data_IF_273949751402
#
_entry.id   IF_273949751402
#
_cell.length_a   1.000
_cell.length_b   1.000
_cell.length_c   1.000
_cell.angle_alpha   90.00
_cell.angle_beta   90.00
_cell.angle_gamma   90.00
#
_symmetry.space_group_name_H-M   'P 1'
#
loop_
_entity.id
_entity.type
_entity.pdbx_description
1 polymer ?
#
# COMPACT_ATOMS: atom_id res chain seq x y z
N UNK A 1 -0.84 3.87 5.13
CA UNK A 1 -2.38 3.86 5.25
C UNK A 1 -2.84 4.58 6.71
N UNK A 2 -4.26 5.16 6.59
CA UNK A 2 -5.12 5.64 8.18
C UNK A 2 -4.55 4.58 8.96
N UNK A 3 -3.90 4.98 10.23
CA UNK A 3 -3.95 4.10 11.03
C UNK A 3 -2.24 3.89 11.40
N UNK A 4 -1.51 3.51 10.51
CA UNK A 4 -0.47 3.09 10.41
C UNK A 4 0.98 4.23 11.06
N UNK A 5 1.61 4.03 11.48
CA UNK A 5 2.96 4.90 12.05
C UNK A 5 4.22 5.29 11.51
N UNK A 6 4.83 6.26 11.20
CA UNK A 6 5.96 6.17 10.64
C UNK A 6 6.86 6.57 11.21
N UNK A 7 8.43 6.40 11.53
CA UNK A 7 9.50 6.26 12.45
C UNK A 7 10.56 7.32 11.30
N UNK A 8 10.47 8.71 12.32
CA UNK A 8 11.95 9.36 11.69
C UNK A 8 13.04 8.68 12.42
N UNK A 9 14.33 9.05 11.54
CA UNK A 9 15.58 7.91 12.96
C UNK A 9 17.12 9.33 12.27
N UNK A 10 17.16 10.06 12.97
CA UNK A 10 18.18 11.16 12.89
C UNK A 10 19.71 10.38 12.75
N UNK A 11 20.18 10.13 12.04
CA UNK A 11 21.26 9.52 11.61
C UNK A 11 22.24 10.52 11.35
N UNK A 12 22.03 11.41 11.24
CA UNK A 12 22.83 13.05 11.68
C UNK A 12 24.21 12.92 13.16
N UNK A 13 24.95 14.04 13.02
CA UNK A 13 25.55 14.08 13.82
C UNK A 13 24.69 15.44 14.49
N UNK A 14 24.05 16.44 13.68
CA UNK A 14 22.97 17.54 14.06
C UNK A 14 21.90 16.99 14.76
N UNK A 15 20.85 18.30 15.22
CA UNK A 15 19.98 18.17 16.08
C UNK A 15 19.12 18.77 15.08
N UNK A 16 17.85 17.74 14.72
CA UNK A 16 16.88 18.26 14.20
C UNK A 16 15.24 18.38 14.91
N UNK A 17 14.23 18.52 13.74
CA UNK A 17 13.05 18.26 14.21
C UNK A 17 12.23 17.96 13.02
N UNK A 18 11.45 17.06 13.18
CA UNK A 18 10.10 16.95 12.02
C UNK A 18 8.97 17.13 12.17
N UNK A 19 8.73 18.45 11.78
CA UNK A 19 7.45 19.78 12.12
C UNK A 19 6.65 19.73 10.50
N UNK A 20 5.46 19.20 10.91
CA UNK A 20 4.33 19.35 9.93
C UNK A 20 4.19 20.35 9.58
N UNK A 21 4.02 21.24 8.43
CA UNK A 21 3.52 22.44 7.47
C UNK A 21 5.17 22.12 6.81
N UNK A 22 4.87 22.97 5.74
CA UNK A 22 5.63 24.05 4.76
C UNK A 22 6.99 25.12 5.30
N UNK A 23 7.54 25.36 4.27
CA UNK A 23 8.13 26.69 4.27
C UNK A 23 7.44 28.23 4.09
N UNK A 24 6.34 27.52 3.51
CA UNK A 24 5.34 28.94 2.67
C UNK A 24 4.71 29.14 4.03
N UNK A 25 3.80 28.26 4.56
CA UNK A 25 2.81 28.10 5.03
C UNK A 25 2.95 28.03 6.56
N UNK A 26 4.02 27.72 7.00
CA UNK A 26 4.08 27.38 8.32
C UNK A 26 3.87 26.24 8.83
N UNK A 27 3.78 26.21 9.85
CA UNK A 27 3.55 24.47 10.86
C UNK A 27 2.09 24.53 10.68
N UNK A 28 1.62 24.10 9.99
CA UNK A 28 0.22 22.89 9.92
C UNK A 28 -0.02 22.31 11.48
N UNK A 29 0.71 22.05 12.50
CA UNK A 29 0.41 21.90 13.96
C UNK A 29 -0.08 20.58 13.95
N UNK A 30 -0.29 19.59 12.96
CA UNK A 30 -0.36 18.16 12.59
C UNK A 30 0.77 17.26 13.65
N UNK A 31 2.06 17.76 13.63
CA UNK A 31 2.65 16.83 14.23
C UNK A 31 3.70 17.61 14.88
N UNK A 32 4.27 17.38 15.66
CA UNK A 32 6.14 18.40 15.97
C UNK A 32 7.24 17.44 16.91
N UNK A 33 7.73 16.87 16.40
CA UNK A 33 9.06 15.90 17.18
C UNK A 33 9.87 16.47 18.85
N UNK A 34 9.62 17.85 18.21
CA UNK A 34 10.72 18.69 19.03
C UNK A 34 11.31 18.33 18.73
N UNK A 35 13.05 19.16 19.40
CA UNK A 35 14.16 18.95 18.96
C UNK A 35 14.43 17.67 19.31
N UNK A 36 14.90 16.62 18.66
CA UNK A 36 15.30 15.52 19.14
C UNK A 36 17.16 15.03 18.45
N UNK A 37 17.78 14.36 19.28
CA UNK A 37 19.37 14.16 19.04
C UNK A 37 19.72 13.26 18.63
N UNK A 38 20.58 13.57 17.79
CA UNK A 38 21.49 12.38 17.11
C UNK A 38 21.85 11.36 17.75
N UNK A 39 21.31 10.00 17.04
CA UNK A 39 20.79 8.61 17.27
C UNK A 39 19.15 8.33 18.14
N UNK A 40 18.95 9.87 17.60
CA UNK A 40 17.45 9.51 18.29
C UNK A 40 16.11 9.04 17.54
N UNK A 41 15.23 8.76 17.97
CA UNK A 41 13.88 8.38 16.73
C UNK A 41 12.54 9.18 16.86
N UNK A 42 11.68 9.53 16.22
CA UNK A 42 10.56 10.17 16.60
C UNK A 42 9.38 9.70 15.38
N UNK A 43 8.14 9.30 16.48
CA UNK A 43 7.15 8.68 15.66
C UNK A 43 5.90 8.66 15.53
N UNK A 44 5.04 8.77 14.43
CA UNK A 44 3.61 9.50 14.63
C UNK A 44 2.97 8.41 13.54
N UNK A 45 2.12 8.52 14.73
CA UNK A 45 0.81 7.97 13.79
C UNK A 45 -0.63 8.53 12.95
N UNK A 46 -0.87 8.08 11.72
CA UNK A 46 -1.58 9.41 11.17
C UNK A 46 -3.01 8.44 10.92
N UNK A 47 -4.26 8.81 11.95
CA UNK A 47 -5.42 8.89 11.78
C UNK A 47 -6.31 9.27 10.86
N UNK A 48 -5.55 9.73 9.64
CA UNK A 48 -6.45 10.87 8.58
C UNK A 48 -5.92 10.57 7.02
N UNK A 49 -6.78 10.13 6.47
CA UNK A 49 -5.84 9.84 5.10
C UNK A 49 -5.42 11.59 4.33
N UNK A 50 -4.25 11.81 4.00
CA UNK A 50 -3.94 12.82 3.20
C UNK A 50 -2.67 12.96 2.94
N UNK A 51 -2.25 14.01 2.30
CA UNK A 51 -0.61 14.75 2.21
C UNK A 51 -0.38 15.55 3.36
N UNK A 52 0.67 15.25 4.09
CA UNK A 52 1.43 16.17 5.18
C UNK A 52 2.78 16.22 5.07
N UNK A 53 2.87 17.58 4.45
CA UNK A 53 4.13 18.20 4.15
C UNK A 53 4.62 18.05 5.69
N UNK A 54 6.06 18.43 5.64
CA UNK A 54 6.80 18.43 6.72
C UNK A 54 7.98 18.77 6.70
N UNK A 55 8.29 20.04 7.16
CA UNK A 55 9.77 20.53 7.65
C UNK A 55 10.43 20.36 8.90
N UNK A 56 12.59 20.68 8.72
CA UNK A 56 12.48 21.02 9.85
C UNK A 56 13.50 22.47 9.95
N UNK A 57 12.39 22.89 11.50
CA UNK A 57 12.41 23.87 11.73
C UNK A 57 13.58 24.60 11.56
N UNK A 58 15.00 23.88 12.41
CA UNK A 58 16.05 24.81 12.47
C UNK A 58 17.22 24.57 11.17
N UNK A 59 16.75 23.37 10.45
CA UNK A 59 17.09 23.44 8.62
C UNK A 59 15.87 23.60 7.77
N UNK A 60 16.09 24.84 7.34
CA UNK A 60 14.37 24.79 6.89
C UNK A 60 14.46 24.09 5.70
N UNK A 61 15.52 24.41 4.60
CA UNK A 61 15.81 23.16 3.46
C UNK A 61 15.61 21.83 3.57
N UNK A 62 15.61 20.93 4.84
CA UNK A 62 15.34 19.69 4.87
C UNK A 62 13.74 19.94 4.81
N UNK A 63 12.99 19.15 3.64
CA UNK A 63 11.75 19.32 3.43
C UNK A 63 11.48 18.26 3.13
N UNK A 64 10.25 17.14 3.87
CA UNK A 64 9.41 15.72 3.17
C UNK A 64 8.36 16.18 2.98
N UNK A 65 8.04 14.78 2.66
CA UNK A 65 6.44 14.63 2.26
C UNK A 65 5.81 13.08 2.60
N UNK A 66 4.31 12.90 3.63
CA UNK A 66 3.88 11.79 3.97
C UNK A 66 3.03 11.84 3.30
N UNK A 67 2.17 10.46 2.52
CA UNK A 67 1.15 10.44 1.65
C UNK A 67 0.14 9.11 2.48
N UNK A 68 -1.15 9.77 3.13
CA UNK A 68 -1.30 8.74 4.08
C UNK A 68 -3.09 8.18 3.00
N UNK A 69 -3.26 7.07 3.40
CA UNK A 69 -4.21 6.53 1.95
C UNK A 69 -5.36 6.15 3.13
N UNK A 70 -6.88 6.07 2.66
CA UNK A 70 -7.56 5.57 3.20
C UNK A 70 -8.24 4.19 3.22
N UNK A 71 -8.09 3.27 3.93
CA UNK A 71 -8.40 1.85 3.83
C UNK A 71 -9.74 1.38 3.16
N UNK A 72 -9.99 1.46 2.11
CA UNK A 72 -11.18 1.06 1.42
C UNK A 72 -11.70 -0.11 2.11
N UNK A 73 -12.56 0.00 3.50
CA UNK A 73 -13.11 -1.50 3.89
C UNK A 73 -14.07 -2.07 2.54
N UNK A 74 -13.40 -3.21 1.91
CA UNK A 74 -14.44 -3.83 1.04
C UNK A 74 -15.64 -4.74 1.99
N UNK A 75 -16.23 -4.37 1.79
CA UNK A 75 -17.57 -5.10 1.90
C UNK A 75 -17.81 -6.47 2.02
N UNK A 76 -17.49 -6.98 3.56
CA UNK A 76 -17.30 -8.52 3.54
C UNK A 76 -19.18 -8.37 3.50
N UNK A 77 -19.15 -9.21 1.74
CA UNK A 77 -20.90 -9.50 2.18
C UNK A 77 -20.93 -10.71 3.04
N UNK A 78 -21.26 -10.94 3.70
CA UNK A 78 -22.30 -11.87 4.71
C UNK A 78 -22.64 -13.36 3.71
N UNK A 79 -21.92 -14.37 3.87
CA UNK A 79 -22.61 -15.30 3.47
C UNK A 79 -24.16 -15.30 3.92
N UNK A 80 -25.13 -15.39 3.22
CA UNK A 80 -26.73 -16.02 3.72
C UNK A 80 -26.82 -17.16 3.65
N UNK A 81 -26.66 -18.10 5.78
CA UNK A 81 -26.92 -18.96 5.88
C UNK A 81 -27.91 -19.94 5.54
N UNK A 82 -27.53 -21.05 4.46
CA UNK A 82 -29.04 -21.75 3.81
C UNK A 82 -29.14 -23.11 5.03
N UNK A 83 -30.24 -22.81 5.57
CA UNK A 83 -30.90 -23.42 5.98
C UNK A 83 -31.35 -24.59 4.56
N UNK A 84 -31.03 -25.58 5.14
CA UNK A 84 -31.91 -27.42 4.72
C UNK A 84 -33.05 -27.30 4.48
N UNK A 85 -34.01 -27.60 3.37
CA UNK A 85 -35.29 -27.85 3.00
C UNK A 85 -35.26 -28.88 1.33
N UNK A 86 -35.63 -30.12 1.54
CA UNK A 86 -35.62 -30.99 0.83
C UNK A 86 -36.34 -31.01 -0.76
N UNK A 87 -36.91 -31.63 -1.48
CA UNK A 87 -37.42 -32.06 -2.86
C UNK A 87 -37.65 -31.35 -3.67
N UNK A 88 -38.09 -32.15 -5.42
CA UNK A 88 -37.65 -32.88 -5.39
C UNK A 88 -37.37 -32.86 -6.76
N UNK A 89 -36.58 -33.68 -7.87
CA UNK A 89 -36.18 -33.78 -9.46
C UNK A 89 -37.00 -33.44 -10.27
N UNK A 90 -36.78 -32.61 -10.97
CA UNK A 90 -36.72 -32.22 -12.42
C UNK A 90 -35.60 -31.72 -13.47
N UNK A 91 -35.17 -32.81 -14.55
CA UNK A 91 -34.58 -32.82 -15.77
C UNK A 91 -33.32 -31.51 -15.47
N UNK A 92 -32.20 -31.94 -16.87
CA UNK A 92 -30.80 -31.42 -16.49
C UNK A 92 -30.59 -29.89 -17.59
N UNK A 93 -30.94 -28.79 -16.87
CA UNK A 93 -30.35 -27.62 -17.28
C UNK A 93 -28.71 -27.58 -16.87
N UNK A 94 -28.17 -27.64 -17.88
CA UNK A 94 -26.32 -27.27 -17.93
C UNK A 94 -26.77 -25.87 -17.82
N UNK A 95 -26.01 -25.67 -16.48
CA UNK A 95 -25.77 -24.60 -16.05
C UNK A 95 -24.35 -24.59 -16.36
N UNK A 96 -24.02 -23.08 -17.20
CA UNK A 96 -22.77 -22.96 -17.87
C UNK A 96 -21.82 -22.74 -16.37
N UNK A 97 -20.48 -23.97 -16.22
CA UNK A 97 -19.67 -23.35 -15.19
C UNK A 97 -18.33 -22.34 -15.49
N UNK A 98 -17.67 -21.72 -14.13
CA UNK A 98 -17.06 -21.08 -14.59
C UNK A 98 -17.04 -19.92 -14.39
N UNK A 99 -17.47 -19.51 -13.10
CA UNK A 99 -16.98 -17.95 -12.74
C UNK A 99 -15.32 -18.16 -12.42
N UNK A 100 -14.78 -17.74 -13.18
CA UNK A 100 -12.91 -17.68 -13.12
C UNK A 100 -12.53 -17.36 -11.68
N UNK A 101 -11.62 -17.67 -11.03
CA UNK A 101 -11.12 -17.79 -9.81
C UNK A 101 -10.04 -16.63 -10.01
N UNK A 102 -9.67 -15.97 -9.34
CA UNK A 102 -8.78 -14.45 -9.80
C UNK A 102 -6.98 -15.14 -9.01
N UNK A 103 -6.12 -15.34 -9.99
CA UNK A 103 -4.54 -15.48 -9.59
C UNK A 103 -4.42 -15.04 -8.24
N UNK A 104 -3.65 -15.67 -7.93
CA UNK A 104 -3.00 -15.06 -6.37
C UNK A 104 -1.63 -15.07 -6.72
N UNK A 105 -1.35 -15.00 -7.76
CA UNK A 105 0.12 -14.63 -8.31
C UNK A 105 0.02 -13.93 -9.61
N UNK A 106 0.86 -12.64 -10.03
CA UNK A 106 0.60 -12.80 -11.07
C UNK A 106 2.32 -12.09 -12.02
N UNK A 107 2.60 -11.69 -13.12
CA UNK A 107 3.78 -11.18 -13.47
C UNK A 107 3.67 -10.54 -14.52
N UNK A 108 3.79 -9.06 -14.37
CA UNK A 108 3.64 -7.67 -15.45
C UNK A 108 5.06 -7.32 -15.66
N UNK A 109 5.19 -8.04 -17.21
CA UNK A 109 6.60 -7.54 -17.91
C UNK A 109 6.40 -5.90 -18.25
N UNK A 110 7.77 -5.71 -18.35
CA UNK A 110 8.39 -4.52 -19.23
C UNK A 110 8.86 -5.21 -20.21
N UNK A 111 8.62 -5.18 -21.85
CA UNK A 111 9.32 -5.82 -22.90
C UNK A 111 9.81 -4.50 -23.62
N UNK A 112 11.02 -5.49 -24.03
CA UNK A 112 12.00 -4.53 -24.93
C UNK A 112 10.99 -3.22 -25.62
N UNK A 113 11.99 -2.26 -25.47
CA UNK A 113 11.15 -1.00 -26.25
C UNK A 113 10.39 -0.24 -25.44
N UNK A 114 9.72 -0.91 -23.68
CA UNK A 114 9.39 0.29 -22.91
C UNK A 114 9.62 1.64 -22.96
N UNK A 115 10.82 1.85 -22.58
CA UNK A 115 11.71 2.83 -22.82
C UNK A 115 11.66 4.19 -24.06
N UNK A 116 11.14 3.84 -24.70
CA UNK A 116 11.22 4.31 -25.83
C UNK A 116 9.60 5.24 -26.39
N UNK A 117 9.25 5.65 -26.82
CA UNK A 117 7.98 6.28 -27.12
C UNK A 117 7.29 5.40 -28.21
N UNK A 118 5.80 4.97 -28.18
CA UNK A 118 5.03 3.73 -29.08
C UNK A 118 4.28 2.95 -28.75
N UNK A 119 4.61 2.66 -27.41
CA UNK A 119 4.13 1.48 -26.55
C UNK A 119 2.91 2.48 -25.59
N UNK A 120 2.42 3.37 -25.79
CA UNK A 120 1.74 3.84 -25.13
C UNK A 120 0.46 4.19 -26.10
N UNK A 121 0.88 3.75 -27.18
CA UNK A 121 -0.60 3.89 -28.50
C UNK A 121 -0.85 2.42 -28.68
N UNK A 122 -0.55 2.00 -28.36
CA UNK A 122 -0.97 -0.02 -28.62
C UNK A 122 -1.16 -0.69 -27.10
N UNK A 123 -0.94 -0.26 -25.71
CA UNK A 123 -0.96 -0.75 -24.62
C UNK A 123 -0.07 -1.78 -24.22
N UNK A 124 1.18 -1.54 -24.84
CA UNK A 124 2.39 -2.31 -24.81
C UNK A 124 3.15 -2.60 -24.15
N UNK A 125 3.72 -0.93 -23.31
CA UNK A 125 4.43 -0.85 -22.45
C UNK A 125 4.61 -1.76 -20.93
N UNK A 126 3.04 -2.49 -20.71
CA UNK A 126 3.45 -3.50 -19.45
C UNK A 126 2.19 -4.74 -20.45
N UNK A 127 2.54 -5.62 -20.03
CA UNK A 127 2.07 -7.44 -20.47
C UNK A 127 2.27 -8.21 -19.32
N UNK A 128 0.54 -8.27 -19.00
CA UNK A 128 -0.67 -7.47 -19.24
C UNK A 128 -0.73 -6.26 -18.79
N UNK A 129 -0.99 -5.52 -19.99
CA UNK A 129 -1.74 -3.76 -19.65
C UNK A 129 -2.75 -3.73 -18.74
N UNK A 130 -3.31 -4.67 -18.77
CA UNK A 130 -4.33 -4.87 -17.83
C UNK A 130 -4.76 -5.79 -16.80
N UNK A 131 -4.44 -6.00 -15.49
CA UNK A 131 -4.14 -7.00 -14.32
C UNK A 131 -5.28 -7.03 -13.37
N UNK A 132 -5.68 -8.26 -12.94
CA UNK A 132 -7.06 -8.56 -11.92
C UNK A 132 -6.48 -9.57 -11.41
N UNK A 133 -6.52 -9.48 -9.71
CA UNK A 133 -5.58 -10.27 -9.04
C UNK A 133 -6.67 -10.19 -8.30
N UNK A 134 -6.69 -11.46 -7.19
CA UNK A 134 -7.39 -11.98 -5.68
C UNK A 134 -6.76 -11.08 -5.18
N UNK A 135 -7.57 -10.26 -3.76
CA UNK A 135 -7.22 -10.00 -2.52
C UNK A 135 -6.20 -10.99 -2.09
N UNK A 136 -4.98 -10.18 -1.48
CA UNK A 136 -3.66 -11.10 -0.85
C UNK A 136 -2.67 -11.30 -1.91
N UNK A 137 -3.07 -11.12 -3.34
CA UNK A 137 -2.19 -11.66 -4.07
C UNK A 137 -0.75 -10.92 -4.25
N UNK A 138 -0.05 -11.66 -4.59
CA UNK A 138 1.58 -11.02 -5.46
C UNK A 138 1.24 -10.29 -6.45
N UNK A 139 1.83 -9.65 -7.10
CA UNK A 139 2.14 -9.39 -8.02
C UNK A 139 3.95 -8.87 -8.09
N UNK A 140 4.62 -9.61 -9.27
CA UNK A 140 5.66 -9.05 -9.98
C UNK A 140 5.88 -8.35 -10.88
N UNK A 141 6.76 -7.63 -11.07
CA UNK A 141 6.86 -6.92 -11.95
C UNK A 141 8.08 -7.14 -12.75
N UNK A 142 8.30 -7.44 -13.69
CA UNK A 142 9.53 -7.91 -14.22
C UNK A 142 10.22 -6.52 -15.66
N UNK A 143 10.96 -6.72 -15.22
CA UNK A 143 11.79 -5.75 -16.47
C UNK A 143 12.63 -6.46 -17.51
N UNK A 144 12.04 -6.65 -18.51
CA UNK A 144 12.45 -7.20 -19.83
C UNK A 144 12.90 -6.30 -21.12
N UNK A 145 13.22 -4.98 -20.83
CA UNK A 145 13.41 -4.06 -21.43
C UNK A 145 14.89 -4.16 -21.14
N UNK A 146 16.00 -3.70 -22.37
CA UNK A 146 17.45 -2.94 -21.77
C UNK A 146 17.35 -1.72 -20.59
N UNK A 147 16.41 -0.72 -20.96
CA UNK A 147 16.50 0.23 -20.34
C UNK A 147 16.45 -0.43 -18.17
N UNK A 148 16.73 1.19 -17.71
CA UNK A 148 15.80 1.01 -16.37
C UNK A 148 14.55 1.62 -16.36
N UNK A 149 14.06 0.88 -15.22
CA UNK A 149 12.60 1.42 -14.62
C UNK A 149 12.61 1.58 -13.59
N UNK A 150 11.06 2.04 -13.30
CA UNK A 150 10.62 2.43 -12.26
C UNK A 150 8.99 1.86 -12.17
N UNK A 151 8.41 1.00 -11.36
CA UNK A 151 6.88 0.94 -10.74
C UNK A 151 6.50 1.30 -9.87
N UNK A 152 5.50 2.85 -10.30
CA UNK A 152 5.16 3.02 -8.79
C UNK A 152 3.58 3.41 -9.09
N UNK A 153 3.07 3.16 -7.95
CA UNK A 153 1.81 3.26 -7.60
C UNK A 153 0.99 4.47 -7.77
N UNK A 154 -0.14 5.00 -8.40
CA UNK A 154 -0.31 6.44 -9.40
C UNK A 154 -1.11 6.87 -10.32
N UNK A 155 -1.32 7.50 -10.73
CA UNK A 155 -1.97 7.79 -11.93
C UNK A 155 -1.18 8.78 -12.46
N UNK A 156 -0.80 9.12 -13.70
CA UNK A 156 -0.41 10.17 -14.60
C UNK A 156 -0.69 11.30 -14.20
N UNK A 157 -1.78 11.91 -14.25
CA UNK A 157 -2.54 13.08 -13.94
C UNK A 157 -2.66 13.52 -12.39
N UNK A 158 -2.76 12.52 -11.21
CA UNK A 158 -2.46 12.70 -10.32
C UNK A 158 -1.62 12.42 -8.96
N UNK A 159 -0.36 12.15 -9.74
CA UNK A 159 0.96 11.93 -9.37
C UNK A 159 0.74 10.42 -8.48
N UNK A 160 1.81 10.28 -7.36
CA UNK A 160 1.91 8.70 -6.44
C UNK A 160 1.00 8.73 -5.90
N UNK A 161 0.01 7.44 -5.74
CA UNK A 161 -0.69 7.41 -4.38
C UNK A 161 0.47 6.57 -3.49
N UNK A 162 1.55 6.06 -3.44
CA UNK A 162 2.89 6.16 -2.19
C UNK A 162 2.35 4.46 -1.50
N UNK A 163 1.26 4.14 -2.17
CA UNK A 163 1.01 2.73 -1.89
C UNK A 163 2.12 1.31 -2.17
N UNK A 164 2.91 2.00 -3.09
CA UNK A 164 4.36 0.73 -3.80
C UNK A 164 5.32 1.88 -4.61
N UNK A 165 6.06 1.91 -4.49
CA UNK A 165 7.30 2.14 -5.76
C UNK A 165 8.91 1.16 -5.36
N UNK A 166 8.75 0.62 -6.79
CA UNK A 166 10.29 -0.47 -6.88
C UNK A 166 10.91 0.63 -6.49
N UNK A 167 11.17 1.96 -6.83
CA UNK A 167 12.40 2.30 -6.80
C UNK A 167 13.10 2.39 -8.50
N UNK A 168 14.25 3.16 -8.85
CA UNK A 168 14.89 2.34 -10.16
C UNK A 168 15.80 0.87 -9.85
N UNK A 169 15.08 -0.04 -10.84
CA UNK A 169 15.38 -1.52 -11.43
C UNK A 169 16.01 -1.40 -12.55
N UNK A 170 17.26 -2.64 -12.53
CA UNK A 170 18.07 -2.32 -13.56
C UNK A 170 16.71 -3.72 -14.60
N UNK A 171 17.92 -3.59 -15.77
CA UNK A 171 17.39 -5.02 -16.66
C UNK A 171 17.45 -6.09 -16.27
N UNK A 172 16.25 -7.04 -16.42
CA UNK A 172 16.66 -8.60 -16.02
C UNK A 172 16.38 -8.54 -14.69
N UNK A 173 15.89 -7.13 -13.89
CA UNK A 173 15.50 -7.45 -12.24
C UNK A 173 13.74 -7.30 -12.07
N UNK A 174 13.50 -7.93 -11.06
CA UNK A 174 12.12 -7.72 -10.49
C UNK A 174 11.94 -7.11 -9.21
N UNK A 175 10.51 -6.52 -9.38
CA UNK A 175 9.88 -5.99 -8.58
C UNK A 175 8.70 -6.82 -7.91
N UNK A 176 8.86 -6.90 -6.69
CA UNK A 176 7.32 -7.69 -6.27
C UNK A 176 6.69 -6.86 -4.88
N UNK A 177 5.35 -6.83 -5.05
CA UNK A 177 4.22 -6.18 -4.00
C UNK A 177 3.19 -7.46 -3.63
N UNK A 178 3.17 -7.36 -2.70
CA UNK A 178 1.88 -8.35 -2.05
C UNK A 178 0.58 -7.70 -1.34
N UNK A 179 -0.12 -7.55 -2.50
CA UNK A 179 -1.85 -7.03 -1.60
C UNK A 179 -2.07 -7.33 -0.75
N UNK A 180 -1.53 -7.58 0.14
CA UNK A 180 -1.89 -8.07 1.14
C UNK A 180 -3.61 -7.78 1.84
N UNK A 181 -3.93 -8.22 2.13
CA UNK A 181 -5.61 -8.04 2.96
C UNK A 181 -4.72 -7.73 4.54
N UNK A 182 -5.29 -6.73 5.00
CA UNK A 182 -4.84 -5.61 5.98
C UNK A 182 -5.00 -6.08 6.87
N UNK A 183 -4.06 -7.08 7.30
CA UNK A 183 -4.47 -7.93 9.02
C UNK A 183 -4.37 -7.22 10.23
N UNK A 184 -5.64 -6.69 10.17
CA UNK A 184 -5.83 -5.51 11.31
C UNK A 184 -6.69 -6.89 12.40
N UNK A 185 -6.87 -7.84 11.71
CA UNK A 185 -7.63 -8.73 13.49
C UNK A 185 -6.96 -9.83 13.91
N UNK A 186 -5.38 -9.70 13.33
CA UNK A 186 -4.25 -11.35 14.13
C UNK A 186 -4.18 -10.48 15.53
N UNK A 187 -4.09 -8.48 15.41
CA UNK A 187 -3.25 -8.50 16.51
C UNK A 187 -4.17 -8.07 17.44
N UNK A 188 -5.32 -7.80 17.66
CA UNK A 188 -7.32 -7.61 18.40
C UNK A 188 -6.54 -9.09 18.98
N UNK A 189 -6.49 -10.71 18.72
CA UNK A 189 -6.42 -11.61 18.95
C UNK A 189 -5.25 -11.91 20.16
N UNK A 190 -4.44 -11.60 20.01
CA UNK A 190 -3.02 -11.49 21.24
C UNK A 190 -3.35 -10.59 22.06
N UNK A 191 -4.05 -9.57 22.29
CA UNK A 191 -4.54 -8.49 23.32
C UNK A 191 -5.64 -9.04 24.10
N UNK A 192 -6.48 -9.54 23.65
CA UNK A 192 -7.97 -10.17 23.68
C UNK A 192 -7.30 -11.56 25.14
N UNK A 193 -6.60 -11.63 24.80
CA UNK A 193 -6.53 -13.04 25.57
C UNK A 193 -5.81 -12.71 27.46
N UNK A 194 -5.19 -11.34 27.68
CA UNK A 194 -4.80 -11.12 29.25
C UNK A 194 -5.92 -10.12 29.73
N UNK A 195 -6.75 -10.41 29.45
CA UNK A 195 -8.17 -9.84 30.48
C UNK A 195 -9.50 -10.76 30.33
N UNK A 196 -9.38 -11.70 31.11
CA UNK A 196 -10.08 -12.69 31.78
C UNK A 196 -9.63 -13.34 32.69
N UNK A 197 -9.41 -12.68 33.71
CA UNK A 197 -9.63 -13.99 35.07
C UNK A 197 -10.62 -13.04 36.47
N UNK A 198 -11.69 -13.31 36.76
CA UNK A 198 -12.48 -13.25 37.61
C UNK A 198 -12.33 -14.14 38.89
N UNK A 199 -12.07 -13.46 40.09
CA UNK A 199 -12.45 -13.62 41.43
C UNK A 199 -12.47 -14.93 41.79
N UNK A 200 -12.55 -15.16 43.14
CA UNK A 200 -13.11 -14.76 44.31
C UNK A 200 -12.37 -14.42 45.42
N UNK A 201 -12.51 -14.19 46.79
CA UNK A 201 -13.81 -13.63 47.43
C UNK A 201 -13.37 -12.49 48.78
#
# INVERSE_FOLDING_TARGET
FVGDTVQWNNVDTAAHTVTSGSMQDGTSGVFDSSLFMAGETFEFTFEEAGTYDYFCMVHPWMTGKVIVNEVTEMVVIEEPTEESMEEPSMEPRSLPESQSELPMSLTISSPEGSGVPGCEETNECYLPYEATVAVGATVTWSNDDTAAHTVTSGNVNAGPTGVFDSGLFMAGETFEFTFEMLIWEVLIMQKSLKRTWCGPL
#
